data_IF_708138023996
#
_entry.id   IF_708138023996
#
_cell.length_a   1.000
_cell.length_b   1.000
_cell.length_c   1.000
_cell.angle_alpha   90.00
_cell.angle_beta   90.00
_cell.angle_gamma   90.00
#
_symmetry.space_group_name_H-M   'P 1'
#
loop_
_entity.id
_entity.type
_entity.pdbx_description
1 polymer ?
#
# COMPACT_ATOMS: atom_id res chain seq x y z
N UNK A 1 -20.76 -20.61 -12.27
CA UNK A 1 -21.30 -20.80 -11.90
C UNK A 1 -21.26 -19.35 -11.72
N UNK A 2 -21.67 -18.37 -11.69
CA UNK A 2 -21.32 -17.54 -11.86
C UNK A 2 -21.26 -16.75 -10.75
N UNK A 3 -20.78 -16.23 -9.79
CA UNK A 3 -20.50 -16.52 -8.84
C UNK A 3 -21.31 -15.37 -8.51
N UNK A 4 -22.02 -14.83 -8.10
CA UNK A 4 -21.95 -14.30 -8.10
C UNK A 4 -22.50 -13.18 -8.98
N UNK A 5 -23.17 -13.27 -9.23
CA UNK A 5 -22.92 -12.61 -9.60
C UNK A 5 -24.59 -11.63 -9.77
N UNK A 6 -24.18 -11.82 -9.27
CA UNK A 6 -25.21 -11.08 -9.25
C UNK A 6 -24.97 -10.27 -8.96
N UNK A 7 -25.14 -9.88 -8.90
CA UNK A 7 -25.18 -9.45 -8.62
C UNK A 7 -24.59 -8.97 -8.79
N UNK A 8 -24.58 -8.22 -8.81
CA UNK A 8 -23.99 -7.43 -8.78
C UNK A 8 -24.06 -7.10 -9.54
N UNK A 9 -23.86 -6.53 -9.75
CA UNK A 9 -23.55 -5.89 -10.23
C UNK A 9 -23.90 -5.36 -10.76
N UNK A 10 -23.75 -4.25 -10.13
CA UNK A 10 -23.71 -3.50 -10.13
C UNK A 10 -23.15 -2.27 -11.06
N UNK A 11 -23.60 -1.81 -10.71
CA UNK A 11 -23.39 -1.23 -11.40
C UNK A 11 -22.43 -1.14 -12.38
N UNK A 12 -22.20 -0.67 -12.16
CA UNK A 12 -21.47 -0.67 -13.09
C UNK A 12 -20.55 -1.75 -13.06
N UNK A 13 -20.69 -2.04 -12.80
CA UNK A 13 -20.16 -3.31 -12.97
C UNK A 13 -20.02 -3.30 -14.30
N UNK A 14 -18.50 -3.44 -14.24
CA UNK A 14 -17.92 -3.74 -15.46
C UNK A 14 -17.52 -5.00 -15.79
N UNK A 15 -18.33 -5.56 -15.69
CA UNK A 15 -18.48 -6.92 -16.11
C UNK A 15 -18.30 -7.95 -14.82
N UNK A 16 -18.40 -8.86 -14.85
CA UNK A 16 -17.87 -10.23 -13.88
C UNK A 16 -16.84 -10.55 -13.47
N UNK A 17 -16.39 -10.47 -12.22
CA UNK A 17 -14.67 -10.62 -12.41
C UNK A 17 -14.83 -11.54 -11.49
N UNK A 18 -13.93 -12.65 -11.27
CA UNK A 18 -14.03 -13.97 -10.68
C UNK A 18 -13.20 -13.32 -9.52
N UNK A 19 -12.56 -12.36 -9.67
CA UNK A 19 -11.43 -12.03 -8.45
C UNK A 19 -10.81 -10.47 -8.73
N UNK A 20 -10.13 -10.31 -7.34
CA UNK A 20 -9.91 -8.97 -7.30
C UNK A 20 -8.57 -8.63 -6.29
N UNK A 21 -7.53 -7.82 -7.04
CA UNK A 21 -6.23 -7.66 -5.99
C UNK A 21 -6.63 -7.84 -4.44
N UNK A 22 -6.15 -7.97 -3.61
CA UNK A 22 -6.49 -8.29 -2.18
C UNK A 22 -5.48 -7.42 -1.58
N UNK A 23 -3.84 -7.83 -1.26
CA UNK A 23 -3.05 -7.54 -0.96
C UNK A 23 -1.66 -8.27 -1.75
N UNK A 24 -1.00 -7.42 -1.34
CA UNK A 24 0.55 -7.08 -1.93
C UNK A 24 1.84 -7.46 -0.97
N UNK A 25 2.44 -8.50 -0.97
CA UNK A 25 3.62 -8.63 0.15
C UNK A 25 4.69 -7.80 0.44
N UNK A 26 5.31 -7.45 1.52
CA UNK A 26 5.92 -6.50 1.76
C UNK A 26 7.12 -7.47 2.63
N UNK A 27 8.38 -7.51 2.51
CA UNK A 27 8.95 -8.35 3.30
C UNK A 27 9.67 -6.79 4.23
N UNK A 28 10.03 -7.21 5.10
CA UNK A 28 10.70 -6.14 6.48
C UNK A 28 11.46 -7.07 7.31
N UNK A 29 12.72 -6.10 7.75
CA UNK A 29 13.64 -6.81 8.67
C UNK A 29 12.74 -7.25 10.18
N UNK A 30 11.86 -6.24 10.45
CA UNK A 30 11.46 -6.09 11.56
C UNK A 30 9.93 -5.50 12.19
N UNK A 31 9.21 -6.46 11.53
CA UNK A 31 7.45 -6.32 11.60
C UNK A 31 7.12 -5.69 12.49
N UNK A 32 7.43 -5.30 13.83
CA UNK A 32 6.65 -4.47 14.70
C UNK A 32 7.47 -3.02 14.53
N UNK A 33 8.88 -2.85 13.99
CA UNK A 33 9.23 -1.65 14.02
C UNK A 33 8.15 -0.91 12.70
N UNK A 34 8.16 -2.34 11.49
CA UNK A 34 7.29 -1.57 10.50
C UNK A 34 6.03 -1.29 10.09
N UNK A 35 5.31 -1.86 11.47
CA UNK A 35 4.09 -1.72 11.29
C UNK A 35 3.66 -0.16 11.97
N UNK A 36 4.51 0.15 13.05
CA UNK A 36 4.72 1.81 13.59
C UNK A 36 5.12 2.29 12.71
N UNK A 37 5.68 2.35 11.83
CA UNK A 37 5.84 3.39 10.71
C UNK A 37 5.00 3.33 9.73
N UNK A 38 4.08 2.36 9.43
CA UNK A 38 3.01 2.49 8.51
C UNK A 38 1.79 2.91 9.29
N UNK A 39 1.88 2.93 10.62
CA UNK A 39 0.44 3.16 11.57
C UNK A 39 0.81 4.53 12.00
N UNK A 40 1.79 5.41 11.85
CA UNK A 40 2.62 6.39 12.76
C UNK A 40 2.56 7.67 11.43
N UNK A 41 3.44 7.20 10.24
CA UNK A 41 3.50 7.84 9.38
C UNK A 41 2.79 8.21 8.19
N UNK A 42 2.09 7.05 7.77
CA UNK A 42 1.03 6.39 6.65
C UNK A 42 -0.34 6.66 7.22
N UNK A 43 -0.52 6.30 8.47
CA UNK A 43 -1.75 6.38 8.65
C UNK A 43 -2.52 5.06 8.37
N UNK A 44 -1.86 3.97 8.16
CA UNK A 44 -2.56 2.72 7.68
C UNK A 44 -2.92 1.85 9.18
N UNK A 45 -3.75 1.45 9.22
CA UNK A 45 -4.56 0.65 10.28
C UNK A 45 -4.54 -0.80 9.86
N UNK A 46 -3.95 -1.65 11.41
CA UNK A 46 -3.43 -3.04 11.29
C UNK A 46 -5.21 -3.78 11.26
N UNK A 47 -5.05 -4.46 9.97
CA UNK A 47 -6.06 -5.00 10.23
C UNK A 47 -6.22 -6.64 10.86
N UNK A 48 -5.14 -7.39 10.42
CA UNK A 48 -5.02 -8.46 11.17
C UNK A 48 -3.95 -9.32 11.28
N UNK A 49 -3.14 -9.89 11.69
CA UNK A 49 -2.10 -10.56 12.42
C UNK A 49 -1.76 -11.73 12.35
N UNK A 50 -1.00 -13.17 12.13
CA UNK A 50 -1.39 -14.19 12.74
C UNK A 50 0.38 -15.22 12.37
N UNK A 51 0.76 -16.01 12.78
CA UNK A 51 1.25 -17.05 12.91
C UNK A 51 2.83 -16.07 13.70
N UNK A 52 2.71 -15.11 14.63
CA UNK A 52 3.65 -14.87 14.77
C UNK A 52 4.37 -15.41 15.27
N UNK A 53 5.75 -14.89 15.66
CA UNK A 53 6.87 -16.05 16.34
C UNK A 53 7.19 -16.70 15.54
N UNK A 54 7.52 -16.85 14.01
CA UNK A 54 7.49 -17.96 12.95
C UNK A 54 8.09 -17.12 11.55
N UNK A 55 8.64 -18.17 11.06
CA UNK A 55 8.99 -17.34 9.84
C UNK A 55 7.60 -17.02 8.83
N UNK A 56 6.81 -17.75 8.86
CA UNK A 56 5.35 -17.17 8.53
C UNK A 56 4.76 -16.20 8.83
N UNK A 57 5.38 -15.61 10.01
CA UNK A 57 4.55 -14.53 10.83
C UNK A 57 4.00 -13.44 9.81
N UNK A 58 2.96 -12.87 9.67
CA UNK A 58 2.55 -11.62 8.93
C UNK A 58 1.48 -10.38 9.52
N UNK A 59 1.39 -9.77 8.90
CA UNK A 59 0.60 -8.59 9.38
C UNK A 59 0.57 -7.87 8.39
N UNK A 60 -1.18 -7.77 8.83
CA UNK A 60 -2.30 -7.05 7.35
C UNK A 60 -2.58 -5.64 7.87
N UNK A 61 -1.82 -4.85 6.85
CA UNK A 61 -2.52 -3.27 7.08
C UNK A 61 -2.60 -2.90 5.73
N UNK A 62 -3.88 -1.51 5.88
CA UNK A 62 -3.88 -0.98 4.55
C UNK A 62 -4.68 0.06 5.31
N UNK A 63 -4.71 1.58 3.95
CA UNK A 63 -4.93 2.65 4.42
C UNK A 63 -6.24 2.71 4.97
N UNK A 64 -7.21 3.70 5.84
CA UNK A 64 -8.08 3.59 6.36
C UNK A 64 -9.75 3.32 5.60
N UNK A 65 -9.10 4.26 4.17
CA UNK A 65 -10.35 3.87 3.04
C UNK A 65 -9.55 3.09 1.94
N UNK A 66 -10.50 2.20 1.36
CA UNK A 66 -9.94 1.41 0.12
C UNK A 66 -9.98 -0.05 0.25
N UNK A 67 -9.96 -1.27 -0.46
CA UNK A 67 -9.98 -2.42 -0.48
C UNK A 67 -8.96 -2.95 -1.13
N UNK A 68 -7.83 -2.60 -0.88
CA UNK A 68 -6.40 -3.10 -1.33
C UNK A 68 -5.60 -3.03 0.06
N UNK A 69 -4.72 -3.74 0.73
CA UNK A 69 -3.87 -3.36 1.70
C UNK A 69 -2.44 -3.85 1.26
N UNK A 70 -1.71 -4.11 2.37
CA UNK A 70 -0.09 -4.64 2.36
C UNK A 70 0.17 -5.81 3.21
N UNK A 71 0.60 -7.14 3.06
CA UNK A 71 1.00 -7.77 4.64
C UNK A 71 2.77 -8.05 4.89
N UNK A 72 2.85 -7.33 5.69
CA UNK A 72 3.93 -7.14 6.17
C UNK A 72 4.63 -8.25 6.62
N UNK A 73 5.89 -9.24 5.73
CA UNK A 73 6.17 -10.54 6.01
C UNK A 73 7.80 -10.60 5.95
N UNK A 74 8.39 -11.67 6.85
CA UNK A 74 9.70 -11.88 7.10
C UNK A 74 10.50 -12.09 5.65
N UNK A 75 11.56 -11.82 5.72
CA UNK A 75 12.59 -11.95 4.37
C UNK A 75 12.10 -13.32 4.21
N UNK A 76 12.36 -13.69 2.94
CA UNK A 76 12.33 -15.10 2.33
C UNK A 76 12.90 -15.15 1.02
N UNK A 77 12.85 -16.37 0.65
CA UNK A 77 14.06 -17.00 -0.86
C UNK A 77 13.12 -15.96 -1.86
N UNK A 78 11.76 -15.60 -1.78
CA UNK A 78 11.30 -14.51 -3.01
C UNK A 78 11.29 -12.93 -3.03
N UNK A 79 11.87 -12.76 -1.91
CA UNK A 79 12.06 -11.52 -1.15
C UNK A 79 12.62 -10.81 -0.30
N UNK A 80 12.95 -9.69 -0.40
CA UNK A 80 13.96 -9.58 0.64
C UNK A 80 13.45 -7.64 0.79
N UNK A 81 14.14 -7.46 2.10
CA UNK A 81 13.25 -6.11 2.08
C UNK A 81 14.42 -5.10 1.24
N UNK A 82 13.54 -4.14 0.71
CA UNK A 82 14.03 -3.00 -0.55
C UNK A 82 13.16 -3.48 -1.74
N UNK A 83 13.08 -4.67 -1.50
CA UNK A 83 12.36 -5.20 -3.34
C UNK A 83 11.22 -5.02 -3.56
N UNK A 84 10.08 -4.54 -2.64
CA UNK A 84 8.88 -4.38 -2.98
C UNK A 84 9.62 -2.84 -3.34
N UNK A 85 8.72 -2.22 -5.05
CA UNK A 85 9.03 -0.93 -5.52
C UNK A 85 7.44 -0.14 -6.37
N UNK A 86 7.37 0.66 -6.20
CA UNK A 86 6.30 1.27 -7.20
C UNK A 86 4.66 1.05 -6.30
N UNK A 87 5.17 1.32 -5.32
CA UNK A 87 3.40 0.87 -5.06
C UNK A 87 2.98 2.37 -4.60
N UNK A 88 1.63 2.50 -4.98
CA UNK A 88 1.37 3.40 -5.32
C UNK A 88 -0.18 3.85 -4.47
N UNK A 89 -0.33 5.17 -3.50
CA UNK A 89 -0.90 5.55 -2.66
C UNK A 89 -1.69 6.83 -3.55
N UNK A 90 -2.72 6.91 -3.67
CA UNK A 90 -3.35 7.87 -4.64
C UNK A 90 -4.51 8.81 -3.79
N UNK A 91 -4.24 10.12 -3.51
CA UNK A 91 -4.93 10.96 -3.25
C UNK A 91 -5.24 12.29 -3.58
N UNK A 92 -6.56 13.14 -3.85
CA UNK A 92 -7.11 14.07 -3.96
C UNK A 92 -6.56 15.37 -3.44
N UNK A 93 -5.56 15.49 -2.73
CA UNK A 93 -4.54 16.64 -2.25
C UNK A 93 -2.96 16.15 -1.98
N UNK A 94 -2.38 16.28 -2.92
CA UNK A 94 -1.35 15.80 -2.83
C UNK A 94 -0.33 16.98 -2.02
N UNK A 95 -0.26 17.89 -2.52
CA UNK A 95 0.38 19.12 -1.22
C UNK A 95 0.16 18.82 0.00
N UNK A 96 -1.21 19.10 0.10
CA UNK A 96 -1.24 18.45 1.77
C UNK A 96 -0.91 16.95 2.17
N UNK A 97 -1.13 16.08 1.72
CA UNK A 97 -0.21 14.90 1.87
C UNK A 97 1.17 15.15 2.02
N UNK A 98 2.31 15.71 1.15
CA UNK A 98 3.58 15.94 0.66
C UNK A 98 3.98 16.49 2.06
N UNK A 99 3.13 17.61 2.49
CA UNK A 99 3.52 18.49 3.72
C UNK A 99 3.30 17.81 4.74
N UNK A 100 2.37 16.81 4.77
CA UNK A 100 2.13 16.45 6.37
C UNK A 100 2.56 14.77 6.49
N UNK A 101 3.63 14.60 5.19
CA UNK A 101 4.35 13.61 5.51
C UNK A 101 5.79 13.75 6.10
N UNK A 102 5.93 15.07 5.19
CA UNK A 102 7.34 15.82 5.49
C UNK A 102 7.39 16.42 7.33
N UNK A 103 5.93 16.65 7.83
CA UNK A 103 5.85 17.37 9.11
C UNK A 103 6.13 16.07 9.99
N UNK A 104 6.05 14.65 9.40
CA UNK A 104 6.27 13.37 10.15
C UNK A 104 7.75 13.45 9.91
N UNK A 105 8.74 13.95 9.55
CA UNK A 105 10.06 13.57 9.52
C UNK A 105 10.04 12.20 8.21
N UNK A 106 9.33 12.53 7.35
CA UNK A 106 9.41 11.42 5.87
C UNK A 106 10.66 12.01 4.99
N UNK A 107 11.28 11.43 4.39
CA UNK A 107 11.98 11.96 3.11
C UNK A 107 11.27 11.39 2.26
N UNK A 108 10.90 12.70 1.14
CA UNK A 108 10.22 12.51 0.60
C UNK A 108 10.61 13.27 -0.56
N UNK A 109 10.49 13.08 -2.00
CA UNK A 109 11.21 13.60 -3.08
C UNK A 109 9.93 14.74 -3.35
N UNK A 110 10.29 15.95 -4.23
CA UNK A 110 9.62 17.13 -4.40
C UNK A 110 8.69 16.47 -5.18
N UNK A 111 7.41 17.13 -5.02
CA UNK A 111 6.34 16.82 -6.50
C UNK A 111 6.60 16.64 -7.69
N UNK A 112 6.37 16.07 -8.41
CA UNK A 112 6.94 15.82 -9.83
C UNK A 112 5.69 15.68 -10.71
N UNK A 113 6.08 15.93 -12.00
CA UNK A 113 4.88 16.13 -12.97
C UNK A 113 5.33 14.82 -13.98
N UNK A 114 4.56 13.61 -14.55
CA UNK A 114 4.55 13.11 -15.12
C UNK A 114 3.06 13.01 -16.33
N UNK A 115 3.39 12.49 -17.55
CA UNK A 115 2.24 12.81 -18.31
C UNK A 115 0.73 12.45 -17.87
N UNK A 116 0.97 11.36 -16.93
CA UNK A 116 -0.21 10.75 -16.05
C UNK A 116 -0.55 11.46 -14.79
N UNK A 117 0.10 12.31 -14.35
CA UNK A 117 -0.14 12.94 -13.21
C UNK A 117 0.87 13.22 -12.95
N UNK A 118 0.14 13.79 -11.27
CA UNK A 118 1.89 14.71 -10.24
C UNK A 118 1.93 13.27 -9.46
N UNK A 119 2.88 13.72 -8.84
CA UNK A 119 3.63 12.30 -7.93
C UNK A 119 4.85 13.03 -7.31
N UNK A 120 4.90 12.15 -5.94
CA UNK A 120 6.15 12.00 -5.00
C UNK A 120 6.19 10.38 -4.65
N UNK A 121 8.00 10.49 -4.23
CA UNK A 121 8.18 8.82 -3.84
C UNK A 121 8.81 9.31 -2.50
N UNK A 122 9.06 8.04 -2.11
CA UNK A 122 9.59 7.73 -0.99
C UNK A 122 9.54 6.36 -0.25
N UNK A 123 10.64 6.32 0.88
CA UNK A 123 10.75 4.00 1.11
C UNK A 123 10.18 4.58 2.27
N UNK A 124 9.87 3.14 2.96
CA UNK A 124 9.75 2.87 4.44
C UNK A 124 11.15 2.72 4.63
N UNK A 125 10.81 2.16 5.72
CA UNK A 125 12.64 2.15 7.11
C UNK A 125 13.21 0.88 5.78
N UNK A 126 12.79 -0.52 5.42
CA UNK A 126 13.77 -0.93 4.45
C UNK A 126 14.08 -0.99 3.29
N UNK A 127 13.35 0.32 2.86
CA UNK A 127 13.94 0.71 1.73
C UNK A 127 12.75 0.12 0.75
N UNK A 128 11.69 -0.55 0.87
CA UNK A 128 10.58 -0.82 0.00
C UNK A 128 9.79 0.72 -0.59
N UNK A 129 9.87 0.61 -1.71
CA UNK A 129 9.04 1.98 -2.64
C UNK A 129 7.77 2.16 -2.46
N UNK A 130 7.55 3.78 -2.17
CA UNK A 130 6.02 3.97 -2.32
C UNK A 130 5.83 5.54 -3.26
N UNK A 131 5.10 5.41 -4.01
CA UNK A 131 4.51 6.65 -4.61
C UNK A 131 3.25 7.30 -4.07
N UNK A 132 3.11 8.44 -3.63
CA UNK A 132 1.74 8.87 -3.93
C UNK A 132 1.71 9.78 -5.08
N UNK A 133 -0.17 9.98 -5.40
CA UNK A 133 0.33 10.57 -7.16
C UNK A 133 -1.38 10.58 -6.70
N UNK A 134 -1.72 12.00 -7.95
CA UNK A 134 -2.89 12.81 -8.00
C UNK A 134 -3.17 12.40 -9.56
N UNK A 135 -3.90 12.37 -10.31
CA UNK A 135 -4.20 12.17 -11.87
C UNK A 135 -5.02 11.48 -12.72
N UNK A 136 -4.69 10.72 -13.56
CA UNK A 136 -5.36 9.64 -13.96
C UNK A 136 -5.44 8.14 -14.26
N UNK A 137 -4.50 8.07 -13.52
CA UNK A 137 -4.03 6.58 -13.36
C UNK A 137 -4.98 5.72 -12.38
N UNK A 138 -6.25 5.61 -13.05
CA UNK A 138 -7.36 5.05 -12.53
C UNK A 138 -7.84 4.00 -13.56
N UNK A 139 -8.08 2.96 -12.14
CA UNK A 139 -8.68 1.51 -13.32
C UNK A 139 -10.09 1.76 -13.22
#
# INVERSE_FOLDING_TARGET
MRVGMAGHRTGGNKGDSMFQLSVVSIAVNDQDKARRFYEEVLGFKTRGEGDRGTQFAWILMSPPSGTAGVTLISPNARQQPGQAQGMMLKTLDIERLHDRLKEKGLEITDIGQASWGRFATFSDPDGNGWVIAVGSLDI
#
